data_IF_277407230549
#
_entry.id   IF_277407230549
#
_cell.length_a   1.000
_cell.length_b   1.000
_cell.length_c   1.000
_cell.angle_alpha   90.00
_cell.angle_beta   90.00
_cell.angle_gamma   90.00
#
_symmetry.space_group_name_H-M   'P 1'
#
loop_
_entity.id
_entity.type
_entity.pdbx_description
1 polymer ?
#
# COMPACT_ATOMS: atom_id res chain seq x y z
N UNK A 1 -15.21 -10.17 2.02
CA UNK A 1 -14.38 -8.93 2.75
C UNK A 1 -13.04 -9.03 2.63
N UNK A 2 -12.71 -8.02 1.93
CA UNK A 2 -11.09 -7.54 1.29
C UNK A 2 -10.31 -7.75 3.27
N UNK A 3 -9.16 -8.46 2.73
CA UNK A 3 -8.23 -9.24 3.87
C UNK A 3 -7.05 -8.10 3.76
N UNK A 4 -6.15 -8.04 4.53
CA UNK A 4 -5.01 -7.26 4.40
C UNK A 4 -3.84 -8.28 3.14
N UNK A 5 -4.24 -9.24 3.73
CA UNK A 5 -3.01 -9.99 2.46
C UNK A 5 -3.77 -9.62 1.24
N UNK A 6 -5.13 -9.80 0.62
CA UNK A 6 -5.20 -8.86 -0.56
C UNK A 6 -4.86 -7.24 -0.98
N UNK A 7 -5.16 -6.68 0.10
CA UNK A 7 -4.04 -5.16 -0.35
C UNK A 7 -2.85 -5.19 -0.21
N UNK A 8 -1.84 -5.92 0.15
CA UNK A 8 -0.56 -6.25 0.21
C UNK A 8 -0.51 -6.82 -1.33
N UNK A 9 -1.29 -7.73 -1.84
CA UNK A 9 -1.50 -8.28 -3.38
C UNK A 9 -1.33 -6.80 -4.06
N UNK A 10 -2.19 -6.41 -3.63
CA UNK A 10 -2.76 -5.05 -5.28
C UNK A 10 -1.60 -4.11 -5.03
N UNK A 11 -0.65 -3.88 -3.57
CA UNK A 11 0.00 -2.94 -4.04
C UNK A 11 1.21 -3.74 -4.45
N UNK A 12 2.07 -4.78 -4.49
CA UNK A 12 2.80 -5.68 -5.14
C UNK A 12 2.56 -6.08 -6.53
N UNK A 13 1.73 -6.19 -7.15
CA UNK A 13 0.62 -6.30 -8.36
C UNK A 13 0.56 -4.75 -9.01
N UNK A 14 0.57 -3.78 -8.98
CA UNK A 14 0.66 -2.52 -9.57
C UNK A 14 1.54 -2.36 -10.45
N UNK A 15 1.17 -1.95 -11.40
CA UNK A 15 1.98 -1.96 -12.56
C UNK A 15 3.59 -1.02 -12.45
N UNK A 16 4.48 -1.99 -12.99
CA UNK A 16 5.63 -0.49 -13.21
C UNK A 16 5.55 -0.01 -14.19
N UNK A 17 6.04 1.81 -13.76
CA UNK A 17 6.24 2.50 -14.46
C UNK A 17 7.33 2.48 -15.29
N UNK A 18 7.51 2.51 -17.09
CA UNK A 18 8.39 2.60 -17.39
C UNK A 18 8.64 4.32 -17.83
N UNK A 19 9.77 4.81 -17.85
CA UNK A 19 10.30 6.15 -18.08
C UNK A 19 11.63 6.27 -19.33
N UNK A 20 11.29 7.38 -19.83
CA UNK A 20 12.57 7.80 -20.55
C UNK A 20 13.87 8.19 -19.91
N UNK A 21 14.06 8.61 -18.85
CA UNK A 21 14.65 9.10 -18.18
C UNK A 21 14.99 8.27 -16.95
N UNK A 22 16.02 7.87 -16.45
CA UNK A 22 16.61 7.25 -15.12
C UNK A 22 15.68 7.14 -14.16
N UNK A 23 15.31 6.66 -13.45
CA UNK A 23 14.48 6.53 -12.01
C UNK A 23 15.09 6.84 -10.87
N UNK A 24 15.71 8.29 -10.59
CA UNK A 24 16.61 8.66 -9.29
C UNK A 24 15.79 8.01 -8.10
N UNK A 25 14.76 7.37 -7.96
CA UNK A 25 14.37 6.85 -6.32
C UNK A 25 14.50 5.57 -7.13
N UNK A 26 14.53 4.46 -7.37
CA UNK A 26 14.74 3.22 -7.71
C UNK A 26 16.30 2.47 -8.55
N UNK A 27 16.91 3.81 -9.21
CA UNK A 27 17.57 3.49 -10.10
C UNK A 27 17.56 2.94 -11.16
N UNK A 28 16.28 2.57 -11.79
CA UNK A 28 16.02 1.89 -12.66
C UNK A 28 16.51 2.66 -14.10
N UNK A 29 17.21 2.10 -15.18
CA UNK A 29 17.88 2.97 -16.24
C UNK A 29 16.85 3.29 -17.27
N UNK A 30 16.59 4.08 -17.77
CA UNK A 30 15.73 4.19 -18.90
C UNK A 30 15.11 3.28 -19.96
N UNK A 31 13.96 3.51 -19.55
CA UNK A 31 13.45 2.32 -20.27
C UNK A 31 13.43 0.66 -19.39
N UNK A 32 13.66 0.70 -18.27
CA UNK A 32 13.49 -0.12 -17.55
C UNK A 32 12.44 -0.30 -16.57
N UNK A 33 12.33 -1.14 -16.02
CA UNK A 33 10.89 -1.05 -15.62
C UNK A 33 11.16 -0.78 -13.81
N UNK A 34 10.57 0.28 -13.04
CA UNK A 34 10.55 0.35 -11.85
C UNK A 34 10.10 -0.53 -10.74
N UNK A 35 11.51 -0.60 -9.90
CA UNK A 35 11.77 -1.24 -8.89
C UNK A 35 9.79 -1.42 -7.99
N UNK A 36 9.95 -2.23 -7.68
CA UNK A 36 8.52 -2.52 -6.76
C UNK A 36 8.35 -1.74 -5.03
N UNK A 37 9.80 -1.16 -4.80
CA UNK A 37 10.19 -0.46 -3.58
C UNK A 37 10.09 0.92 -4.30
N UNK A 38 10.07 1.42 -5.47
CA UNK A 38 10.13 2.66 -6.38
C UNK A 38 8.97 3.16 -5.89
N UNK A 39 9.14 4.91 -5.26
CA UNK A 39 8.29 5.81 -5.00
C UNK A 39 7.04 6.34 -6.12
N UNK A 40 7.21 6.44 -7.08
CA UNK A 40 6.25 6.39 -8.27
C UNK A 40 5.29 5.27 -8.29
N UNK A 41 5.95 3.97 -8.35
CA UNK A 41 5.58 2.69 -8.22
C UNK A 41 4.35 2.90 -6.98
N UNK A 42 4.82 3.16 -6.02
CA UNK A 42 4.33 2.74 -4.52
C UNK A 42 3.48 3.98 -4.36
N UNK A 43 3.24 5.21 -4.85
CA UNK A 43 2.34 6.59 -5.00
C UNK A 43 0.79 6.10 -5.38
N UNK A 44 1.19 5.05 -6.81
CA UNK A 44 -0.15 3.91 -6.91
C UNK A 44 -0.34 3.60 -6.72
N UNK A 45 0.43 2.56 -6.09
CA UNK A 45 0.03 1.10 -5.19
C UNK A 45 -0.81 1.33 -4.04
N UNK A 46 -0.24 2.54 -3.43
CA UNK A 46 -1.40 3.70 -2.19
C UNK A 46 -2.53 3.79 -2.47
N UNK A 47 -2.43 4.32 -3.80
CA UNK A 47 -4.06 4.71 -4.36
C UNK A 47 -5.31 3.84 -4.54
N UNK A 48 -4.72 2.35 -5.34
CA UNK A 48 -4.92 1.63 -6.00
C UNK A 48 -5.67 0.70 -4.10
N UNK A 49 -4.84 0.70 -3.90
CA UNK A 49 -5.07 0.27 -2.45
C UNK A 49 -6.60 0.89 -1.43
N UNK A 50 -5.99 1.96 -1.65
CA UNK A 50 -7.08 3.04 -0.84
C UNK A 50 -8.57 3.13 -1.72
N UNK A 51 -8.52 2.93 -3.05
CA UNK A 51 -9.71 2.95 -3.30
C UNK A 51 -10.27 1.46 -3.06
N UNK A 52 -9.85 0.32 -2.34
CA UNK A 52 -10.29 -0.80 -2.00
C UNK A 52 -10.97 -0.90 -0.86
N UNK A 53 -10.74 0.11 0.00
CA UNK A 53 -10.71 0.38 2.03
C UNK A 53 -11.91 1.78 2.17
N UNK A 54 -11.68 2.35 1.09
CA UNK A 54 -12.91 3.36 0.81
C UNK A 54 -14.46 2.95 0.60
N UNK A 55 -14.27 1.98 0.12
CA UNK A 55 -15.96 1.07 -0.05
C UNK A 55 -16.19 0.33 1.21
N UNK A 56 -15.21 0.44 2.25
CA UNK A 56 -15.61 -0.87 3.83
C UNK A 56 -16.23 0.12 4.24
N UNK A 57 -17.21 -0.22 5.45
CA UNK A 57 -18.48 0.23 6.41
C UNK A 57 -16.87 0.02 6.93
N UNK A 58 -17.26 1.45 8.18
CA UNK A 58 -16.49 1.22 9.58
C UNK A 58 -16.03 -0.19 10.55
N UNK A 59 -16.96 -1.39 10.51
CA UNK A 59 -17.29 -2.31 11.42
C UNK A 59 -15.52 -3.29 10.65
N UNK A 60 -16.12 -2.89 9.09
CA UNK A 60 -15.20 -4.30 8.07
C UNK A 60 -13.86 -3.52 8.36
N UNK A 61 -13.39 -2.15 8.31
CA UNK A 61 -12.28 -1.16 8.08
C UNK A 61 -11.84 -1.77 9.66
N UNK A 62 -12.50 -1.04 11.09
CA UNK A 62 -11.75 -1.87 11.91
C UNK A 62 -11.26 -3.39 11.93
N UNK A 63 -11.83 -4.24 11.61
CA UNK A 63 -11.24 -5.76 11.59
C UNK A 63 -10.31 -5.24 10.92
N UNK A 64 -9.95 -5.06 9.34
CA UNK A 64 -8.66 -4.99 8.67
C UNK A 64 -7.69 -4.22 9.37
N UNK A 65 -8.24 -3.29 10.17
CA UNK A 65 -7.10 -2.19 10.69
C UNK A 65 -6.39 -3.32 11.99
N UNK A 66 -7.24 -3.99 12.66
CA UNK A 66 -6.82 -4.61 13.14
C UNK A 66 -6.00 -5.80 13.17
N UNK A 67 -6.16 -6.42 12.13
CA UNK A 67 -5.57 -7.88 11.32
C UNK A 67 -3.93 -6.97 10.82
N UNK A 68 -3.86 -5.57 10.32
CA UNK A 68 -2.99 -5.11 9.40
C UNK A 68 -1.77 -4.52 10.69
N UNK A 69 -2.29 -4.54 11.96
CA UNK A 69 -1.50 -4.56 13.40
C UNK A 69 -1.05 -5.50 13.48
N UNK A 70 -1.63 -6.37 13.48
CA UNK A 70 -1.17 -8.11 14.28
C UNK A 70 -0.09 -7.92 12.92
N UNK A 71 -0.31 -8.05 11.90
CA UNK A 71 0.64 -8.13 10.59
C UNK A 71 1.97 -7.46 10.52
N UNK A 72 1.59 -6.19 10.87
CA UNK A 72 2.98 -5.40 10.52
C UNK A 72 4.42 -6.01 11.96
N UNK A 73 4.03 -6.52 12.71
CA UNK A 73 4.92 -7.40 13.38
C UNK A 73 5.91 -8.59 12.53
N UNK A 74 5.24 -8.73 11.44
CA UNK A 74 6.23 -9.68 11.10
C UNK A 74 6.00 -10.06 9.36
N UNK A 75 5.20 -8.93 8.55
CA UNK A 75 5.20 -8.73 7.41
C UNK A 75 6.19 -7.22 6.60
N UNK A 76 6.21 -6.79 7.57
CA UNK A 76 6.60 -5.10 7.24
C UNK A 76 7.50 -4.88 6.23
N UNK A 77 8.73 -6.57 5.78
CA UNK A 77 9.24 -6.09 4.67
C UNK A 77 8.82 -7.05 3.69
N UNK A 78 7.61 -7.19 3.22
CA UNK A 78 6.87 -7.75 2.45
C UNK A 78 6.70 -7.31 0.95
N UNK A 79 6.87 -7.18 -0.18
CA UNK A 79 6.88 -6.04 -1.23
C UNK A 79 5.49 -5.54 -1.38
N UNK A 80 4.76 -4.64 -1.16
CA UNK A 80 3.51 -4.09 -0.90
C UNK A 80 3.02 -3.95 0.00
N UNK A 81 3.85 -4.12 1.09
CA UNK A 81 2.96 -4.01 2.60
C UNK A 81 3.39 -2.60 3.30
N UNK A 82 4.01 -1.89 2.85
CA UNK A 82 4.63 -0.42 3.17
C UNK A 82 3.37 0.33 2.49
N UNK A 83 3.14 -0.15 1.08
CA UNK A 83 2.16 0.82 0.69
C UNK A 83 0.52 0.65 0.98
N UNK A 84 0.03 -1.10 1.33
CA UNK A 84 -0.99 -1.19 1.57
C UNK A 84 -0.88 -0.52 3.59
N UNK A 85 0.25 -0.80 4.26
CA UNK A 85 -0.08 -0.15 5.38
C UNK A 85 -0.48 1.67 5.40
N UNK A 86 0.27 2.50 4.36
CA UNK A 86 0.18 3.63 4.09
C UNK A 86 -1.25 4.28 3.92
N UNK A 87 -1.93 3.34 3.05
CA UNK A 87 -3.29 3.38 2.56
C UNK A 87 -3.98 3.17 3.87
N UNK A 88 -4.11 1.99 4.42
CA UNK A 88 -4.86 1.86 6.06
C UNK A 88 -4.66 3.17 6.73
N UNK A 89 -3.20 3.63 7.10
CA UNK A 89 -3.00 4.95 7.76
C UNK A 89 -3.47 6.59 7.23
N UNK A 90 -3.85 6.86 5.83
CA UNK A 90 -4.77 7.44 5.46
C UNK A 90 -6.05 7.42 5.45
N UNK A 91 -6.58 6.11 5.58
CA UNK A 91 -7.94 5.68 5.78
C UNK A 91 -8.10 6.45 7.21
N UNK A 92 -7.47 5.90 8.40
CA UNK A 92 -7.65 5.64 9.58
C UNK A 92 -7.62 7.72 9.80
N UNK A 93 -6.98 8.63 9.30
CA UNK A 93 -6.61 9.51 9.26
C UNK A 93 -8.17 10.48 8.95
N UNK A 94 -8.79 10.03 7.68
CA UNK A 94 -9.84 10.67 7.21
C UNK A 94 -10.68 10.32 7.73
N UNK A 95 -11.07 9.01 9.09
CA UNK A 95 -12.21 8.72 9.38
C UNK A 95 -11.75 9.54 10.57
N UNK A 96 -11.20 9.75 11.31
CA UNK A 96 -10.97 10.62 12.63
C UNK A 96 -10.46 9.49 13.93
N UNK A 97 -10.27 7.90 12.75
CA UNK A 97 -9.81 7.46 13.82
C UNK A 97 -8.51 7.52 14.96
N UNK A 98 -8.51 7.09 15.82
CA UNK A 98 -7.11 7.50 16.56
C UNK A 98 -6.19 6.61 16.31
N UNK A 99 -5.40 6.47 16.16
CA UNK A 99 -3.75 5.42 16.02
C UNK A 99 -3.81 5.21 17.65
N UNK A 100 -4.16 3.95 17.71
CA UNK A 100 -3.76 2.77 18.55
C UNK A 100 -2.27 2.81 18.51
N UNK A 101 -1.88 3.51 20.05
CA UNK A 101 0.04 3.60 20.17
C UNK A 101 -0.01 2.22 20.31
#
# INVERSE_FOLDING_TARGET
MIDIDELVRIGRETPAYHTEDDCLDCGAAAGQPCTVHCEHRGGEARQAVKERITDLGDVEFRELLDAARHRRGFGKDEPGFSWAWLAIEDEVEERGLVPVE
#
